data_IF_320270990347
#
_entry.id   IF_320270990347
#
_cell.length_a   1.000
_cell.length_b   1.000
_cell.length_c   1.000
_cell.angle_alpha   90.00
_cell.angle_beta   90.00
_cell.angle_gamma   90.00
#
_symmetry.space_group_name_H-M   'P 1'
#
loop_
_entity.id
_entity.type
_entity.pdbx_description
1 polymer ?
#
# COMPACT_ATOMS: atom_id res chain seq x y z
N UNK A 1 -19.64 -89.95 -56.09
CA UNK A 1 -18.06 -89.24 -55.55
C UNK A 1 -17.93 -88.09 -55.25
N UNK A 2 -17.68 -87.49 -53.88
CA UNK A 2 -17.89 -86.20 -53.56
C UNK A 2 -16.95 -86.52 -52.19
N UNK A 3 -15.76 -85.21 -52.88
CA UNK A 3 -15.13 -85.65 -51.57
C UNK A 3 -15.12 -84.25 -50.58
N UNK A 4 -15.20 -84.38 -49.22
CA UNK A 4 -16.01 -83.56 -48.75
C UNK A 4 -14.14 -82.24 -48.43
N UNK A 5 -14.57 -80.74 -48.81
CA UNK A 5 -14.40 -80.11 -48.24
C UNK A 5 -13.99 -79.70 -46.68
N UNK A 6 -12.41 -79.57 -46.41
CA UNK A 6 -11.84 -78.85 -44.95
C UNK A 6 -11.96 -78.01 -45.13
N UNK A 7 -12.79 -77.21 -44.24
CA UNK A 7 -12.16 -75.78 -43.13
C UNK A 7 -11.63 -75.81 -42.27
N UNK A 8 -10.41 -74.72 -42.74
CA UNK A 8 -9.36 -74.63 -41.29
C UNK A 8 -10.06 -73.04 -40.61
N UNK A 9 -10.15 -73.02 -39.49
CA UNK A 9 -10.37 -71.86 -38.80
C UNK A 9 -9.40 -71.41 -38.60
N UNK A 10 -9.42 -70.01 -39.17
CA UNK A 10 -8.51 -69.04 -38.80
C UNK A 10 -8.68 -68.27 -37.27
N UNK A 11 -7.70 -68.78 -36.50
CA UNK A 11 -7.92 -68.06 -35.01
C UNK A 11 -7.15 -66.43 -34.92
N UNK A 12 -8.20 -65.83 -35.20
CA UNK A 12 -7.79 -64.31 -34.67
C UNK A 12 -7.70 -63.87 -33.63
N UNK A 13 -6.16 -63.24 -33.37
CA UNK A 13 -5.32 -63.24 -32.07
C UNK A 13 -6.20 -62.11 -32.01
N UNK A 14 -6.67 -60.96 -31.09
CA UNK A 14 -7.63 -59.59 -31.06
C UNK A 14 -6.34 -59.67 -29.85
N UNK A 15 -5.21 -58.48 -29.73
CA UNK A 15 -4.53 -58.07 -29.39
C UNK A 15 -5.14 -56.49 -28.38
N UNK A 16 -5.21 -57.01 -27.31
CA UNK A 16 -5.99 -55.79 -26.39
C UNK A 16 -4.95 -54.71 -26.32
N UNK A 17 -4.42 -53.59 -27.06
CA UNK A 17 -3.33 -52.88 -26.54
C UNK A 17 -4.11 -52.07 -25.38
N UNK A 18 -3.89 -52.40 -24.03
CA UNK A 18 -3.99 -50.87 -23.38
C UNK A 18 -3.16 -49.82 -23.21
N UNK A 19 -3.68 -48.99 -23.89
CA UNK A 19 -3.26 -47.62 -23.59
C UNK A 19 -3.15 -47.06 -22.31
N UNK A 20 -2.19 -47.50 -21.55
CA UNK A 20 -1.77 -46.19 -19.96
C UNK A 20 -1.70 -44.76 -20.56
N UNK A 21 -2.71 -44.38 -20.61
CA UNK A 21 -2.89 -42.95 -20.83
C UNK A 21 -2.42 -42.67 -19.71
N UNK A 22 -1.10 -42.19 -19.17
CA UNK A 22 -0.55 -41.48 -17.56
C UNK A 22 -0.99 -39.83 -18.11
N UNK A 23 -2.15 -39.77 -17.32
CA UNK A 23 -2.39 -38.38 -16.70
C UNK A 23 -1.63 -37.45 -16.23
N UNK A 24 -0.95 -36.82 -16.80
CA UNK A 24 -0.22 -35.62 -16.65
C UNK A 24 -0.84 -34.39 -15.91
N UNK A 25 -1.35 -34.98 -14.63
CA UNK A 25 -1.90 -33.89 -14.15
C UNK A 25 -1.14 -32.52 -14.25
N UNK A 26 -1.84 -31.77 -15.07
CA UNK A 26 -1.45 -30.27 -14.78
C UNK A 26 -1.80 -29.97 -13.51
N UNK A 27 -0.82 -29.59 -12.78
CA UNK A 27 -0.43 -28.82 -11.30
C UNK A 27 -0.77 -27.26 -11.97
N UNK A 28 -2.28 -26.59 -11.87
CA UNK A 28 -2.60 -25.62 -12.05
C UNK A 28 -1.48 -24.78 -11.23
N UNK A 29 -0.82 -23.93 -11.22
CA UNK A 29 0.35 -23.37 -10.28
C UNK A 29 -0.73 -22.58 -9.50
N UNK A 30 -0.65 -22.68 -8.28
CA UNK A 30 -1.39 -21.76 -7.53
C UNK A 30 -0.78 -20.57 -7.22
N UNK A 31 -2.11 -19.48 -7.59
CA UNK A 31 -1.76 -18.19 -7.72
C UNK A 31 -2.36 -17.24 -6.61
N UNK A 32 -1.37 -16.56 -5.74
CA UNK A 32 -1.86 -15.22 -5.02
C UNK A 32 -1.70 -14.57 -5.87
N UNK A 33 -3.07 -13.13 -5.56
CA UNK A 33 -4.01 -12.41 -6.32
C UNK A 33 -3.27 -10.61 -5.48
N UNK A 34 -2.52 -10.00 -5.29
CA UNK A 34 -2.95 -9.12 -4.67
C UNK A 34 -2.34 -7.98 -5.74
N UNK A 35 -3.20 -6.53 -5.21
CA UNK A 35 -3.27 -5.08 -6.05
C UNK A 35 -3.48 -4.26 -4.70
N UNK A 36 -3.41 -3.15 -5.15
CA UNK A 36 -3.89 -1.93 -4.53
C UNK A 36 -2.39 -0.87 -4.67
N UNK A 37 -2.41 -0.49 -3.18
CA UNK A 37 -1.36 0.96 -2.77
C UNK A 37 0.15 0.25 -3.44
N UNK A 38 0.38 1.80 -4.38
CA UNK A 38 1.77 1.80 -4.78
C UNK A 38 3.07 2.16 -3.63
N UNK A 39 2.92 2.95 -2.46
CA UNK A 39 3.52 2.93 -1.11
C UNK A 39 3.54 1.25 0.09
N UNK A 40 2.37 0.39 -0.35
CA UNK A 40 2.40 -0.84 0.04
C UNK A 40 3.31 -1.86 -0.98
N UNK A 41 3.64 -1.57 -2.39
CA UNK A 41 3.72 -2.35 -3.53
C UNK A 41 5.20 -2.79 -2.94
N UNK A 42 6.19 -2.20 -2.67
CA UNK A 42 7.66 -2.27 -2.28
C UNK A 42 7.63 -3.30 -1.39
N UNK A 43 6.61 -3.47 0.00
CA UNK A 43 7.20 -4.56 1.14
C UNK A 43 6.37 -5.74 0.44
N UNK A 44 4.82 -5.58 -0.42
CA UNK A 44 4.42 -6.91 -0.21
C UNK A 44 5.39 -7.76 -1.51
N UNK A 45 5.91 -6.74 -2.40
CA UNK A 45 6.99 -7.94 -3.79
C UNK A 45 8.08 -8.04 -3.09
N UNK A 46 8.97 -7.37 -2.01
CA UNK A 46 9.43 -7.63 -1.27
C UNK A 46 9.28 -9.50 -0.69
N UNK A 47 8.24 -9.26 0.00
CA UNK A 47 7.90 -10.47 0.76
C UNK A 47 7.22 -11.69 -0.21
N UNK A 48 6.88 -11.22 -1.24
CA UNK A 48 5.95 -11.70 -2.67
C UNK A 48 7.34 -13.01 -2.96
N UNK A 49 9.01 -11.63 -3.49
CA UNK A 49 9.88 -12.84 -3.94
C UNK A 49 10.50 -13.36 -3.10
N UNK A 50 10.48 -13.41 -1.64
CA UNK A 50 11.53 -13.94 -0.89
C UNK A 50 10.45 -15.35 -0.52
N UNK A 51 8.99 -15.09 -0.74
CA UNK A 51 8.26 -16.09 -0.12
C UNK A 51 8.07 -17.30 -1.29
N UNK A 52 8.54 -16.89 -2.93
CA UNK A 52 8.44 -17.65 -3.81
C UNK A 52 9.47 -18.03 -3.57
N UNK A 53 10.94 -17.88 -3.58
CA UNK A 53 11.74 -18.53 -3.35
C UNK A 53 12.25 -19.73 -2.47
N UNK A 54 11.61 -19.23 -1.40
CA UNK A 54 11.77 -20.27 0.10
C UNK A 54 10.23 -21.07 -0.61
N UNK A 55 9.30 -20.89 -1.27
CA UNK A 55 8.35 -21.97 -1.99
C UNK A 55 8.65 -22.61 -2.68
N UNK A 56 9.88 -22.70 -3.56
CA UNK A 56 10.49 -23.04 -4.64
C UNK A 56 9.92 -22.85 -6.15
N UNK A 57 9.09 -21.73 -6.16
CA UNK A 57 8.55 -21.39 -6.89
C UNK A 57 7.33 -22.13 -7.64
N UNK A 58 6.92 -22.96 -6.48
CA UNK A 58 5.87 -23.81 -6.21
C UNK A 58 4.01 -23.26 -6.30
N UNK A 59 4.27 -21.56 -5.76
CA UNK A 59 3.22 -20.59 -5.41
C UNK A 59 3.66 -19.43 -6.21
N UNK A 60 3.06 -18.73 -7.23
CA UNK A 60 3.09 -17.74 -7.91
C UNK A 60 2.59 -16.72 -7.21
N UNK A 61 2.44 -15.47 -6.98
CA UNK A 61 2.40 -14.03 -6.00
C UNK A 61 2.44 -13.21 -7.67
N UNK A 62 1.36 -12.48 -7.09
CA UNK A 62 1.40 -11.81 -8.63
C UNK A 62 1.03 -9.96 -7.69
N UNK A 63 1.86 -9.24 -8.07
CA UNK A 63 1.61 -8.04 -7.33
C UNK A 63 1.32 -6.52 -8.10
N UNK A 64 0.00 -6.18 -8.15
CA UNK A 64 -0.52 -5.05 -8.97
C UNK A 64 -0.09 -3.71 -8.74
N UNK A 65 -0.68 -2.36 -8.81
CA UNK A 65 -0.40 -1.41 -8.58
C UNK A 65 -1.62 -0.82 -9.30
N UNK A 66 -3.00 -0.82 -9.00
CA UNK A 66 -4.09 0.23 -8.91
C UNK A 66 -4.64 1.49 -7.73
N UNK A 67 -3.62 2.20 -7.04
CA UNK A 67 -3.82 2.75 -5.75
C UNK A 67 -4.91 1.27 -5.11
N UNK A 68 -4.98 2.35 -4.01
CA UNK A 68 -6.16 1.82 -2.61
C UNK A 68 -7.57 1.84 -3.29
N UNK A 69 -8.00 2.66 -4.00
CA UNK A 69 -8.97 2.77 -4.08
C UNK A 69 -9.50 1.77 -5.34
N UNK A 70 -8.28 1.59 -6.05
CA UNK A 70 -8.78 0.71 -7.27
C UNK A 70 -8.18 -0.60 -6.61
N UNK A 71 -7.23 -1.25 -5.79
CA UNK A 71 -7.47 -2.60 -4.99
C UNK A 71 -8.88 -2.46 -4.71
N UNK A 72 -9.13 -2.14 -3.53
CA UNK A 72 -10.78 -1.98 -2.73
C UNK A 72 -11.91 -2.42 -4.00
N UNK A 73 -11.87 -1.91 -4.99
CA UNK A 73 -12.57 -2.08 -5.92
C UNK A 73 -12.74 -3.45 -6.78
N UNK A 74 -11.66 -3.72 -6.88
CA UNK A 74 -11.05 -5.35 -7.15
C UNK A 74 -11.58 -6.49 -6.00
N UNK A 75 -10.71 -5.90 -4.95
CA UNK A 75 -10.90 -6.47 -4.21
C UNK A 75 -12.42 -7.04 -2.90
N UNK A 76 -13.19 -6.06 -3.16
CA UNK A 76 -14.84 -6.13 -2.84
C UNK A 76 -15.47 -6.93 -4.51
N UNK A 77 -15.28 -7.17 -5.37
CA UNK A 77 -15.39 -7.93 -6.62
C UNK A 77 -14.95 -9.51 -6.31
N UNK A 78 -14.27 -9.47 -5.80
CA UNK A 78 -13.45 -10.61 -5.20
C UNK A 78 -12.60 -11.37 -6.92
N UNK A 79 -12.07 -10.10 -6.90
CA UNK A 79 -11.30 -10.62 -8.23
C UNK A 79 -10.10 -10.84 -7.80
N UNK A 80 -9.18 -10.73 -6.16
CA UNK A 80 -8.02 -10.42 -5.66
C UNK A 80 -8.15 -11.07 -4.52
N UNK A 81 -6.64 -11.98 -4.34
CA UNK A 81 -7.19 -11.98 -2.95
C UNK A 81 -6.73 -11.14 -1.27
N UNK A 82 -6.07 -10.41 -1.97
CA UNK A 82 -5.12 -9.60 -1.38
C UNK A 82 -5.32 -8.19 -1.19
N UNK A 83 -5.62 -6.70 -1.16
CA UNK A 83 -5.63 -5.56 -1.03
C UNK A 83 -4.41 -5.05 -0.16
N UNK A 84 -3.40 -4.32 -1.34
CA UNK A 84 -2.33 -3.39 -0.55
C UNK A 84 -3.34 -1.91 -0.03
N UNK A 85 -3.13 -1.34 1.04
CA UNK A 85 -3.78 -0.16 1.54
C UNK A 85 -2.98 0.84 2.10
N UNK A 86 -3.11 1.97 1.86
CA UNK A 86 -2.19 3.06 2.21
C UNK A 86 -3.10 3.68 3.13
N UNK A 87 -3.99 3.94 3.22
CA UNK A 87 -4.95 4.06 4.32
C UNK A 87 -5.85 3.15 4.71
N UNK A 88 -6.50 3.29 6.13
CA UNK A 88 -7.72 2.57 6.62
C UNK A 88 -8.89 2.31 5.28
N UNK A 89 -9.53 1.29 5.02
CA UNK A 89 -11.11 0.71 4.07
C UNK A 89 -12.14 2.23 4.69
N UNK A 90 -11.87 2.71 3.29
CA UNK A 90 -13.72 3.66 4.08
C UNK A 90 -15.07 3.27 3.68
N UNK A 91 -15.49 3.93 4.34
CA UNK A 91 -17.17 3.82 4.82
C UNK A 91 -17.69 2.75 3.13
N UNK A 92 -17.50 3.85 2.27
CA UNK A 92 -18.26 3.48 0.76
C UNK A 92 -17.32 2.08 0.15
N UNK A 93 -16.34 2.24 0.76
CA UNK A 93 -15.67 0.63 0.27
C UNK A 93 -16.16 -0.74 1.46
N UNK A 94 -16.56 -0.48 2.70
CA UNK A 94 -16.79 -1.40 3.33
C UNK A 94 -18.48 -1.97 3.15
N UNK A 95 -19.17 -0.62 2.52
CA UNK A 95 -20.80 -0.85 1.88
C UNK A 95 -20.60 -1.79 0.99
N UNK A 96 -19.34 -1.59 -0.23
CA UNK A 96 -19.22 -2.60 -1.46
C UNK A 96 -18.93 -4.17 -1.08
N UNK A 97 -17.81 -3.98 -0.60
CA UNK A 97 -17.73 -5.43 -0.22
C UNK A 97 -18.79 -5.83 1.10
N UNK A 98 -20.03 -5.45 1.63
CA UNK A 98 -20.49 -5.86 2.23
C UNK A 98 -21.87 -6.19 1.13
N UNK A 99 -21.92 -5.49 0.27
CA UNK A 99 -23.11 -5.85 -0.42
C UNK A 99 -22.97 -7.22 -1.55
N UNK A 100 -21.28 -7.09 -2.07
CA UNK A 100 -20.56 -8.00 -2.29
C UNK A 100 -20.52 -9.82 -1.23
N UNK A 101 -20.64 -9.70 -0.39
CA UNK A 101 -20.59 -10.34 1.03
C UNK A 101 -19.24 -11.07 0.95
N UNK A 102 -18.38 -9.89 0.85
CA UNK A 102 -16.73 -9.85 0.85
C UNK A 102 -16.60 -9.64 2.33
N UNK A 103 -15.88 -10.64 3.34
CA UNK A 103 -15.78 -10.41 4.57
C UNK A 103 -13.91 -10.60 4.27
N UNK A 104 -13.26 -9.72 5.49
CA UNK A 104 -11.73 -9.57 5.38
C UNK A 104 -11.08 -9.37 6.64
N UNK A 105 -9.95 -9.41 6.67
CA UNK A 105 -9.14 -8.83 8.00
C UNK A 105 -7.84 -7.85 7.70
N UNK A 106 -8.44 -6.94 8.55
CA UNK A 106 -7.52 -6.05 8.38
C UNK A 106 -6.21 -6.06 9.28
N UNK A 107 -4.83 -5.97 8.16
CA UNK A 107 -3.63 -6.03 8.95
C UNK A 107 -2.73 -5.13 8.25
N UNK A 108 -2.66 -4.05 9.95
CA UNK A 108 -1.20 -3.05 9.59
C UNK A 108 0.04 -3.76 9.12
N UNK A 109 0.24 -3.38 8.52
CA UNK A 109 2.20 -3.69 7.98
C UNK A 109 3.48 -3.19 8.36
N UNK A 110 2.78 -1.64 8.20
CA UNK A 110 4.17 -0.87 8.78
C UNK A 110 3.30 0.43 8.65
N UNK A 111 4.26 1.87 9.18
CA UNK A 111 4.19 3.07 9.11
C UNK A 111 4.42 3.64 7.70
N UNK A 112 4.09 4.75 7.29
CA UNK A 112 4.74 4.92 5.89
C UNK A 112 5.17 6.88 6.62
N UNK A 113 5.83 7.26 6.09
CA UNK A 113 5.81 9.33 6.47
C UNK A 113 5.58 9.75 5.47
N UNK A 114 4.87 11.08 4.80
CA UNK A 114 4.98 11.77 3.73
C UNK A 114 6.14 12.89 4.02
N UNK A 115 6.87 13.18 3.00
CA UNK A 115 7.85 14.42 3.40
C UNK A 115 7.19 15.36 2.21
N UNK A 116 7.00 17.17 2.56
CA UNK A 116 7.20 17.87 2.35
C UNK A 116 8.34 18.34 1.81
N UNK A 117 9.04 18.75 0.52
CA UNK A 117 10.22 18.98 0.12
C UNK A 117 9.95 20.27 -0.60
N UNK A 118 11.70 21.41 -0.24
CA UNK A 118 12.01 22.66 -1.09
C UNK A 118 13.38 21.80 -1.44
N UNK A 119 13.74 23.19 -2.16
CA UNK A 119 15.06 22.74 -3.08
C UNK A 119 16.20 23.47 -2.05
N UNK A 120 17.36 22.86 -1.80
CA UNK A 120 18.40 23.54 -0.95
C UNK A 120 18.63 25.20 -0.93
N UNK A 121 18.29 25.95 -2.12
CA UNK A 121 18.31 27.11 -2.30
C UNK A 121 17.37 27.75 -1.31
N UNK A 122 16.36 27.53 -1.36
CA UNK A 122 15.32 27.72 -0.87
C UNK A 122 15.24 27.98 0.78
N UNK A 123 16.04 28.85 1.15
CA UNK A 123 16.04 29.19 2.58
C UNK A 123 15.02 29.60 3.55
N UNK A 124 14.20 30.54 3.23
CA UNK A 124 12.74 30.86 3.37
C UNK A 124 11.45 30.07 4.36
N UNK A 125 11.61 28.87 3.48
CA UNK A 125 10.18 28.15 3.16
C UNK A 125 10.47 26.87 4.61
N UNK A 126 12.06 26.41 5.23
CA UNK A 126 12.45 25.34 5.90
C UNK A 126 11.49 24.61 7.09
N UNK A 127 10.00 25.66 7.08
CA UNK A 127 9.35 25.09 8.36
C UNK A 127 8.07 25.83 7.81
N UNK A 128 7.17 24.79 8.05
CA UNK A 128 5.16 25.05 6.99
C UNK A 128 4.19 24.79 8.54
N UNK A 129 3.43 25.49 8.63
CA UNK A 129 2.45 25.21 9.44
C UNK A 129 1.38 24.53 8.70
N UNK A 130 0.51 23.65 9.43
CA UNK A 130 -0.57 22.98 8.63
C UNK A 130 -1.78 23.93 7.59
N UNK A 131 -1.82 25.03 8.64
CA UNK A 131 -2.69 26.61 7.69
C UNK A 131 -2.29 26.81 6.39
N UNK A 132 -0.36 27.08 6.28
CA UNK A 132 -0.45 27.57 4.99
C UNK A 132 -0.10 26.29 3.90
N UNK A 133 0.20 24.83 4.68
CA UNK A 133 0.21 24.03 3.37
C UNK A 133 -1.33 24.01 2.65
N UNK A 134 -1.89 24.06 4.00
CA UNK A 134 -3.47 24.14 2.96
C UNK A 134 -3.48 25.08 1.93
N UNK A 135 -3.33 26.48 2.63
CA UNK A 135 -3.37 27.79 1.87
C UNK A 135 -2.91 27.20 -0.10
N UNK A 136 -1.29 26.65 0.51
CA UNK A 136 -0.88 26.53 -0.73
C UNK A 136 -1.67 25.11 -1.91
N UNK A 137 -2.41 23.75 -1.64
CA UNK A 137 -2.96 23.05 -1.78
C UNK A 137 -4.41 22.91 -2.02
N UNK A 138 -4.99 23.58 -1.17
CA UNK A 138 -6.78 23.57 -1.46
C UNK A 138 -6.86 24.00 -2.98
N UNK A 139 -8.59 23.39 -3.02
CA UNK A 139 -8.95 23.46 -4.36
C UNK A 139 -9.04 25.32 -4.50
N UNK A 140 -9.22 25.86 -3.40
CA UNK A 140 -9.53 27.24 -4.08
C UNK A 140 -7.80 28.32 -4.50
N UNK A 141 -7.41 27.16 -3.99
CA UNK A 141 -5.70 27.76 -4.19
C UNK A 141 -5.40 27.74 -5.85
N UNK A 142 -6.08 27.40 -6.69
CA UNK A 142 -6.00 27.33 -7.98
C UNK A 142 -5.79 28.56 -9.01
N UNK A 143 -4.60 28.88 -9.31
CA UNK A 143 -4.77 30.16 -10.38
C UNK A 143 -4.36 31.41 -9.26
N UNK A 144 -4.83 31.15 -7.94
CA UNK A 144 -4.94 32.25 -7.23
C UNK A 144 -3.44 32.50 -6.27
N UNK A 145 -3.38 31.09 -5.46
CA UNK A 145 -2.32 31.53 -4.50
C UNK A 145 -0.82 30.79 -6.07
N UNK A 146 0.07 32.42 -6.13
CA UNK A 146 1.50 31.56 -6.90
C UNK A 146 2.56 31.93 -6.99
N UNK A 147 2.13 32.75 -6.02
CA UNK A 147 3.82 33.26 -5.26
C UNK A 147 4.04 32.63 -3.82
N UNK A 148 5.69 32.96 -3.68
CA UNK A 148 5.34 32.51 -2.04
C UNK A 148 5.06 33.70 -0.82
N UNK A 149 5.34 35.16 -1.29
CA UNK A 149 4.41 36.05 -0.57
C UNK A 149 3.30 36.21 -0.02
N UNK A 150 2.45 35.22 -0.76
CA UNK A 150 1.31 35.10 -0.57
C UNK A 150 0.93 34.14 0.89
N UNK A 151 1.73 33.14 1.11
CA UNK A 151 1.47 32.07 1.75
C UNK A 151 2.08 33.31 3.23
N UNK A 152 2.86 33.94 3.17
CA UNK A 152 4.06 34.79 4.12
C UNK A 152 4.64 35.66 3.61
N UNK A 153 3.83 36.93 3.77
CA UNK A 153 4.69 38.22 3.47
C UNK A 153 6.12 38.66 3.95
N UNK A 154 6.73 37.79 4.41
CA UNK A 154 8.12 37.81 4.64
C UNK A 154 8.87 37.09 3.60
N UNK A 155 8.19 36.31 2.59
CA UNK A 155 8.66 35.57 1.91
C UNK A 155 8.93 36.02 0.64
N UNK A 156 9.73 35.51 -0.71
CA UNK A 156 9.85 36.35 -2.19
C UNK A 156 9.06 36.66 -2.25
N UNK A 157 9.05 37.59 -3.49
CA UNK A 157 7.77 37.26 -4.63
C UNK A 157 8.02 36.78 -5.84
N UNK A 158 8.29 35.28 -5.53
CA UNK A 158 8.45 34.60 -6.87
C UNK A 158 7.28 33.58 -6.82
N UNK A 159 7.42 33.14 -7.64
CA UNK A 159 6.32 31.95 -8.40
C UNK A 159 6.58 30.68 -7.82
N UNK A 160 5.70 30.13 -6.86
CA UNK A 160 6.03 28.85 -6.62
C UNK A 160 5.55 27.86 -7.60
N UNK A 161 6.65 26.48 -7.46
CA UNK A 161 6.75 25.56 -8.57
C UNK A 161 6.06 24.45 -7.50
N UNK A 162 5.08 23.73 -7.96
CA UNK A 162 4.49 22.88 -6.98
C UNK A 162 4.84 21.67 -8.28
N UNK A 163 4.64 20.59 -7.52
CA UNK A 163 4.67 19.31 -7.97
C UNK A 163 4.45 17.90 -6.54
N UNK A 164 3.87 16.68 -7.21
CA UNK A 164 3.12 16.16 -6.03
C UNK A 164 2.64 14.82 -6.55
N UNK A 165 2.09 13.65 -5.95
CA UNK A 165 1.96 12.57 -6.28
C UNK A 165 0.31 12.88 -6.96
N UNK A 166 0.13 12.06 -7.86
CA UNK A 166 -1.00 12.16 -8.79
C UNK A 166 -2.35 11.65 -8.25
N UNK A 167 -3.43 11.62 -8.48
CA UNK A 167 -4.40 11.51 -8.34
C UNK A 167 -5.00 9.94 -7.82
N UNK A 168 -4.07 9.20 -8.42
CA UNK A 168 -4.31 7.83 -8.50
C UNK A 168 -3.35 6.94 -7.24
N UNK A 169 -2.42 7.83 -6.58
CA UNK A 169 -1.61 7.47 -5.36
C UNK A 169 -2.57 7.47 -4.29
N UNK A 170 -1.82 6.57 -3.29
CA UNK A 170 -2.33 7.21 -2.04
C UNK A 170 -1.32 7.71 -0.97
N UNK A 171 -0.53 8.43 -1.83
CA UNK A 171 0.28 9.58 -1.60
C UNK A 171 -0.43 10.69 -1.51
N UNK A 172 -1.44 11.01 -2.07
CA UNK A 172 -2.11 12.22 -3.02
C UNK A 172 -3.47 12.10 -1.86
N UNK A 173 -3.99 10.89 -2.13
CA UNK A 173 -4.95 10.85 -0.74
C UNK A 173 -4.97 10.75 0.86
N UNK A 174 -4.16 10.86 1.10
CA UNK A 174 -3.10 10.87 2.63
C UNK A 174 -3.28 12.08 2.47
N UNK A 175 -2.04 13.24 1.92
CA UNK A 175 -2.08 14.22 1.96
C UNK A 175 -3.07 15.42 1.54
N UNK A 176 -3.35 15.02 0.93
CA UNK A 176 -4.88 15.95 0.88
C UNK A 176 -5.94 15.62 1.93
N UNK A 177 -6.17 14.49 2.29
CA UNK A 177 -6.60 14.22 3.90
C UNK A 177 -6.06 15.15 5.10
N UNK A 178 -4.90 14.72 5.10
CA UNK A 178 -4.19 15.26 6.61
C UNK A 178 -3.81 17.04 6.11
N UNK A 179 -4.00 17.69 4.87
CA UNK A 179 -3.54 19.16 4.99
C UNK A 179 -4.99 19.73 4.55
N UNK A 180 -5.81 19.08 3.73
CA UNK A 180 -6.87 19.92 3.08
C UNK A 180 -8.05 19.96 3.83
N UNK A 181 -7.86 18.33 4.98
CA UNK A 181 -9.05 18.48 5.49
C UNK A 181 -10.45 17.20 4.69
N UNK A 182 -9.64 16.80 3.38
CA UNK A 182 -10.72 15.46 2.18
C UNK A 182 -9.85 15.19 1.29
N UNK A 183 -9.41 13.72 1.80
CA UNK A 183 -9.07 12.64 0.60
C UNK A 183 -9.57 13.35 -1.16
N UNK A 184 -8.62 13.69 -2.08
CA UNK A 184 -8.62 14.00 -3.48
C UNK A 184 -8.97 15.02 -3.62
N UNK A 185 -9.26 16.07 -2.50
CA UNK A 185 -9.28 17.46 -2.89
C UNK A 185 -8.47 18.13 -2.69
N UNK A 186 -7.82 18.84 -3.75
CA UNK A 186 -6.55 19.77 -4.37
C UNK A 186 -6.62 20.79 -5.44
N UNK A 187 -5.66 21.59 -5.78
CA UNK A 187 -5.27 22.23 -6.82
C UNK A 187 -5.22 21.01 -7.75
N UNK A 188 -4.83 21.80 -8.92
CA UNK A 188 -4.93 20.92 -9.93
C UNK A 188 -4.04 21.23 -11.31
N UNK A 189 -3.09 22.63 -10.48
CA UNK A 189 -2.40 23.06 -11.54
C UNK A 189 -0.72 23.32 -11.18
N UNK A 190 -0.48 21.79 -10.75
CA UNK A 190 0.97 21.66 -10.47
C UNK A 190 1.25 20.58 -11.57
N UNK A 191 2.78 19.92 -11.39
CA UNK A 191 2.88 18.51 -12.20
C UNK A 191 2.96 17.66 -11.21
N UNK A 192 2.02 16.22 -11.52
CA UNK A 192 1.59 15.76 -11.29
C UNK A 192 2.80 14.39 -11.46
N UNK A 193 3.09 13.25 -10.81
CA UNK A 193 3.57 12.22 -10.90
C UNK A 193 3.38 11.02 -10.43
N UNK A 194 3.24 9.70 -10.74
CA UNK A 194 3.04 8.61 -10.17
C UNK A 194 4.89 8.29 -9.44
N UNK A 195 5.33 8.55 -10.06
CA UNK A 195 6.86 8.33 -10.08
C UNK A 195 7.76 9.33 -8.91
N UNK A 196 7.92 9.19 -7.87
CA UNK A 196 8.28 10.22 -6.94
C UNK A 196 10.18 10.70 -7.02
N UNK A 197 10.86 9.92 -8.19
CA UNK A 197 12.10 10.47 -8.84
C UNK A 197 11.81 11.53 -9.31
N UNK A 198 10.28 11.96 -10.34
CA UNK A 198 10.32 13.04 -11.63
C UNK A 198 9.81 14.44 -10.34
N UNK A 199 9.07 13.64 -8.78
CA UNK A 199 8.83 15.10 -7.95
C UNK A 199 10.12 15.13 -7.56
N UNK A 200 11.05 14.52 -7.09
CA UNK A 200 12.68 15.06 -5.98
C UNK A 200 13.43 15.51 -7.29
N UNK A 201 13.62 15.26 -8.69
CA UNK A 201 14.18 16.13 -9.70
C UNK A 201 13.21 17.34 -10.02
N UNK A 202 12.50 17.50 -10.44
CA UNK A 202 11.51 18.84 -10.20
C UNK A 202 11.85 19.76 -9.00
N UNK A 203 11.66 19.48 -7.82
CA UNK A 203 12.03 20.46 -6.60
C UNK A 203 13.56 20.49 -6.79
N UNK A 204 14.82 19.69 -7.19
CA UNK A 204 15.86 19.66 -7.31
C UNK A 204 16.26 21.04 -8.20
N UNK A 205 15.87 21.02 -9.34
CA UNK A 205 16.08 21.76 -10.49
C UNK A 205 15.48 22.65 -10.62
N UNK A 206 14.39 23.32 -9.33
CA UNK A 206 13.79 24.47 -9.47
C UNK A 206 13.87 25.09 -7.82
N UNK A 207 14.70 26.45 -7.72
CA UNK A 207 15.01 27.08 -6.14
C UNK A 207 13.43 27.13 -5.47
N UNK A 208 12.16 27.51 -6.58
CA UNK A 208 10.89 28.30 -5.73
C UNK A 208 10.28 26.54 -6.12
N UNK A 209 10.73 25.36 -6.22
CA UNK A 209 10.06 24.06 -6.28
C UNK A 209 9.43 23.80 -4.61
N UNK A 210 8.36 23.25 -4.79
CA UNK A 210 7.55 22.70 -3.93
C UNK A 210 6.67 21.55 -3.95
N UNK A 211 7.33 20.23 -2.95
CA UNK A 211 6.79 19.10 -3.52
C UNK A 211 5.81 18.04 -2.17
N UNK A 212 5.73 17.09 -2.01
CA UNK A 212 5.05 16.27 -1.37
C UNK A 212 5.43 15.00 -1.94
N UNK A 213 5.71 13.56 -1.08
CA UNK A 213 6.07 12.30 -1.90
C UNK A 213 6.81 11.50 -0.97
N UNK A 214 6.67 10.23 -0.75
CA UNK A 214 7.29 9.71 0.20
C UNK A 214 8.39 9.43 0.74
N UNK A 215 8.93 9.42 2.36
CA UNK A 215 10.10 10.20 3.04
C UNK A 215 11.23 9.25 2.47
N UNK A 216 10.84 8.05 1.94
CA UNK A 216 11.78 6.97 1.47
C UNK A 216 12.90 7.64 0.29
N UNK A 217 12.05 8.31 -0.40
CA UNK A 217 12.65 8.72 -1.44
C UNK A 217 13.24 10.21 -1.24
N UNK A 218 12.56 10.92 -0.19
CA UNK A 218 13.88 11.71 1.22
C UNK A 218 15.15 11.56 1.34
N UNK A 219 14.77 10.33 1.81
CA UNK A 219 16.39 9.56 2.85
C UNK A 219 17.47 9.44 1.41
N UNK A 220 16.98 9.19 0.01
CA UNK A 220 17.37 9.05 -0.58
C UNK A 220 18.46 9.72 -1.73
N UNK A 221 17.51 10.72 -1.42
CA UNK A 221 18.13 12.44 -2.25
C UNK A 221 18.11 13.49 -1.52
N UNK A 222 18.67 13.53 0.08
CA UNK A 222 18.90 14.38 1.13
C UNK A 222 20.09 15.33 0.61
N UNK A 223 21.03 14.87 -0.65
CA UNK A 223 22.11 16.04 -1.10
C UNK A 223 21.34 16.78 -2.42
N UNK A 224 19.96 16.15 -2.90
CA UNK A 224 19.23 17.34 -3.55
C UNK A 224 18.00 18.06 -3.20
N UNK A 225 17.33 17.57 -2.03
CA UNK A 225 16.74 18.53 -1.92
C UNK A 225 16.02 18.35 -0.27
N UNK A 226 15.80 19.63 0.34
CA UNK A 226 15.87 19.57 1.90
C UNK A 226 13.92 19.26 2.25
N UNK A 227 14.19 18.67 3.34
CA UNK A 227 12.57 18.93 4.05
C UNK A 227 12.14 20.00 4.39
N UNK A 228 11.18 19.95 4.84
CA UNK A 228 10.02 21.41 5.54
C UNK A 228 9.96 20.52 6.52
N UNK A 229 10.02 20.92 7.66
CA UNK A 229 9.91 20.90 9.09
C UNK A 229 8.01 21.35 9.23
N UNK A 230 7.62 20.80 9.75
CA UNK A 230 5.84 20.16 9.81
C UNK A 230 5.49 21.12 11.10
N UNK A 231 4.54 21.75 11.26
CA UNK A 231 4.23 22.54 12.36
C UNK A 231 2.39 22.02 12.47
N UNK A 232 2.39 21.51 13.58
CA UNK A 232 0.97 21.19 14.02
C UNK A 232 0.47 21.69 14.84
N UNK A 233 0.84 22.38 15.59
CA UNK A 233 0.66 23.53 16.51
C UNK A 233 1.27 23.56 17.78
N UNK A 234 2.64 22.26 17.68
CA UNK A 234 2.98 21.91 18.85
C UNK A 234 4.93 22.38 18.74
N UNK A 235 5.33 23.62 17.83
CA UNK A 235 6.63 23.22 17.02
C UNK A 235 6.72 22.39 15.37
N UNK A 236 7.81 23.38 15.16
CA UNK A 236 7.51 22.72 13.78
C UNK A 236 8.74 21.03 13.70
N UNK A 237 8.63 20.06 13.73
CA UNK A 237 9.20 18.26 13.45
C UNK A 237 9.36 18.20 12.20
N UNK A 238 10.79 17.86 12.10
CA UNK A 238 11.60 17.40 10.57
C UNK A 238 10.97 16.30 10.63
N UNK A 239 10.86 15.08 9.55
CA UNK A 239 10.92 14.08 9.00
C UNK A 239 11.99 13.32 9.51
N UNK A 240 11.80 11.77 10.38
CA UNK A 240 12.83 11.66 10.48
C UNK A 240 12.31 10.02 11.60
N UNK A 241 13.40 8.80 10.98
CA UNK A 241 13.22 7.66 11.94
C UNK A 241 12.72 7.82 13.34
N UNK A 242 12.93 8.55 14.01
CA UNK A 242 12.92 8.69 15.20
C UNK A 242 11.63 9.65 15.52
N UNK A 243 11.11 10.59 14.83
CA UNK A 243 10.46 11.87 14.61
C UNK A 243 8.82 10.69 14.34
N UNK A 244 8.76 9.98 13.76
CA UNK A 244 7.65 8.45 12.93
C UNK A 244 7.70 7.83 13.86
N UNK A 245 8.57 7.14 14.20
CA UNK A 245 8.39 6.24 15.40
C UNK A 245 7.58 6.58 16.58
N UNK A 246 8.27 7.95 17.36
CA UNK A 246 7.88 8.46 18.30
C UNK A 246 6.44 8.85 18.45
N UNK A 247 5.95 9.10 17.21
CA UNK A 247 4.75 9.86 17.03
C UNK A 247 4.59 11.21 17.17
N UNK A 248 5.73 11.96 16.91
CA UNK A 248 5.70 13.83 17.12
C UNK A 248 5.80 14.73 15.43
N UNK A 249 5.98 13.87 14.46
CA UNK A 249 6.37 13.82 13.08
C UNK A 249 4.30 13.66 12.70
N UNK A 250 3.55 14.78 12.80
CA UNK A 250 2.34 14.55 13.12
C UNK A 250 1.69 15.82 12.02
N UNK A 251 0.47 15.70 11.15
CA UNK A 251 -0.07 14.42 10.74
C UNK A 251 0.43 13.88 9.71
N UNK A 252 2.11 14.03 8.63
CA UNK A 252 2.03 13.06 8.19
C UNK A 252 2.45 11.89 7.70
N UNK A 253 2.77 11.48 8.93
CA UNK A 253 3.10 9.40 9.49
C UNK A 253 1.48 9.05 9.46
N UNK A 254 1.59 7.75 8.79
CA UNK A 254 0.27 6.88 8.48
C UNK A 254 0.43 5.57 8.46
N UNK A 255 -0.52 4.46 9.33
CA UNK A 255 0.16 3.03 9.28
C UNK A 255 -0.73 2.88 7.46
N UNK A 256 -0.03 1.63 7.29
CA UNK A 256 -0.61 1.06 5.90
C UNK A 256 -0.45 -0.46 5.81
N UNK A 257 -1.47 -0.75 5.31
CA UNK A 257 -2.19 -2.46 5.71
C UNK A 257 -2.04 -3.28 4.35
N UNK A 258 -2.36 -4.35 4.64
CA UNK A 258 -3.26 -5.35 3.95
C UNK A 258 -4.48 -5.98 4.17
N UNK A 259 -5.39 -5.91 3.40
CA UNK A 259 -6.87 -7.13 3.50
C UNK A 259 -7.36 -7.99 2.92
N UNK A 260 -7.16 -9.43 3.84
CA UNK A 260 -7.18 -10.32 3.22
C UNK A 260 -8.29 -11.21 3.16
N UNK A 261 -8.93 -11.23 2.13
CA UNK A 261 -10.12 -12.20 1.79
C UNK A 261 -10.32 -13.10 2.64
N UNK A 262 -11.27 -13.33 3.47
CA UNK A 262 -11.70 -14.41 4.25
C UNK A 262 -12.13 -15.63 3.74
N UNK A 263 -12.31 -16.03 2.75
CA UNK A 263 -12.56 -17.33 1.59
C UNK A 263 -10.85 -16.95 0.97
N UNK A 264 -10.25 -16.35 0.61
CA UNK A 264 -9.16 -16.57 0.20
C UNK A 264 -8.13 -17.07 1.27
N UNK A 265 -8.36 -16.54 2.86
CA UNK A 265 -7.37 -17.22 3.85
C UNK A 265 -7.76 -18.21 4.64
N UNK A 266 -8.80 -19.14 3.90
CA UNK A 266 -8.88 -20.97 3.69
C UNK A 266 -7.73 -21.56 3.09
N UNK A 267 -7.44 -20.90 1.92
CA UNK A 267 -6.29 -21.13 1.00
C UNK A 267 -4.90 -21.53 1.56
N UNK A 268 -4.50 -22.97 1.45
CA UNK A 268 -3.39 -23.26 2.16
C UNK A 268 -2.50 -22.30 2.32
N UNK A 269 -2.30 -21.83 0.89
CA UNK A 269 -1.48 -20.72 0.08
C UNK A 269 -1.17 -19.31 1.09
N UNK A 270 -2.52 -18.77 1.05
CA UNK A 270 -2.31 -17.65 1.45
C UNK A 270 -2.10 -17.36 2.76
N UNK A 271 -2.57 -18.95 3.55
CA UNK A 271 -2.34 -18.53 5.03
C UNK A 271 -0.84 -18.80 5.27
N UNK A 272 -0.38 -19.56 4.45
CA UNK A 272 1.53 -19.70 4.25
C UNK A 272 2.22 -18.76 3.81
N UNK A 273 1.42 -17.94 2.61
CA UNK A 273 2.01 -16.45 2.98
C UNK A 273 1.87 -14.86 3.80
N UNK A 274 0.39 -14.79 4.22
CA UNK A 274 0.49 -14.11 5.08
C UNK A 274 1.12 -14.21 6.51
N UNK A 275 1.63 -15.62 6.97
CA UNK A 275 2.48 -16.05 8.34
C UNK A 275 3.90 -15.50 7.60
N UNK A 276 4.35 -16.13 6.31
CA UNK A 276 5.81 -15.22 5.92
C UNK A 276 5.75 -14.10 6.07
N UNK A 277 4.88 -13.33 5.84
CA UNK A 277 4.78 -11.83 5.93
C UNK A 277 5.18 -11.24 7.21
N UNK A 278 3.91 -11.78 8.20
CA UNK A 278 4.43 -11.38 9.31
C UNK A 278 5.86 -11.65 10.07
N UNK A 279 6.11 -12.79 10.17
CA UNK A 279 7.13 -13.47 10.28
C UNK A 279 8.28 -12.68 9.70
N UNK A 280 8.64 -12.18 8.41
CA UNK A 280 9.80 -11.74 7.79
C UNK A 280 9.39 -9.93 7.70
N UNK A 281 8.18 -9.18 8.45
CA UNK A 281 7.88 -8.16 8.38
C UNK A 281 8.92 -7.24 8.71
N UNK A 282 8.99 -7.46 9.80
CA UNK A 282 10.32 -6.62 10.41
C UNK A 282 11.47 -5.81 9.52
N UNK A 283 12.30 -7.07 9.42
CA UNK A 283 13.59 -6.57 8.44
C UNK A 283 13.03 -5.89 7.01
N UNK A 284 12.29 -6.72 6.12
CA UNK A 284 11.89 -6.25 5.17
C UNK A 284 11.14 -5.00 4.99
N UNK A 285 10.42 -4.52 5.70
CA UNK A 285 9.65 -3.19 5.86
C UNK A 285 10.97 -2.35 6.48
N UNK A 286 12.02 -2.33 6.97
CA UNK A 286 13.20 -1.58 7.01
C UNK A 286 14.03 -1.43 5.75
N UNK A 287 14.20 -2.73 5.19
CA UNK A 287 14.92 -2.85 3.68
C UNK A 287 14.51 -1.64 2.21
N UNK A 288 12.78 -2.03 2.52
CA UNK A 288 12.33 -1.20 1.64
C UNK A 288 11.95 0.56 2.42
N UNK A 289 12.63 0.83 3.44
CA UNK A 289 12.45 1.81 4.16
C UNK A 289 11.48 2.78 4.59
N UNK A 290 10.20 1.71 4.79
CA UNK A 290 9.13 1.86 5.73
C UNK A 290 9.80 1.66 6.96
N UNK A 291 8.78 2.11 7.83
CA UNK A 291 8.37 2.06 9.45
C UNK A 291 7.97 0.83 9.64
N UNK A 292 9.03 -0.23 10.71
CA UNK A 292 8.52 -1.35 11.18
C UNK A 292 7.45 -1.08 12.32
N UNK A 293 6.75 -1.67 12.55
CA UNK A 293 5.58 -2.09 13.65
C UNK A 293 6.58 -2.58 14.83
N UNK A 294 6.24 -2.47 16.11
CA UNK A 294 7.07 -3.53 17.02
C UNK A 294 6.97 -4.66 16.46
N UNK A 295 8.12 -5.87 16.81
CA UNK A 295 7.68 -6.97 16.72
C UNK A 295 6.43 -8.11 17.55
N UNK A 296 6.03 -7.56 18.31
CA UNK A 296 4.61 -7.84 19.06
C UNK A 296 3.81 -7.55 18.58
N UNK A 297 3.22 -6.31 17.62
CA UNK A 297 2.51 -6.23 16.47
C UNK A 297 2.43 -6.83 15.55
N UNK A 298 3.23 -7.45 14.57
CA UNK A 298 3.01 -8.52 14.19
C UNK A 298 2.71 -9.99 14.74
N UNK A 299 2.99 -10.26 15.56
CA UNK A 299 2.26 -11.78 16.54
C UNK A 299 1.18 -11.66 16.43
N UNK A 300 0.43 -10.51 17.29
CA UNK A 300 -0.78 -10.36 17.67
C UNK A 300 -1.93 -10.19 15.94
N UNK A 301 -1.10 -9.22 15.05
CA UNK A 301 -1.51 -9.35 13.38
C UNK A 301 -1.97 -10.90 12.70
N UNK A 302 -1.02 -11.86 13.10
CA UNK A 302 -1.35 -12.94 12.93
C UNK A 302 -1.95 -13.76 13.56
N UNK A 303 -2.10 -13.63 15.16
CA UNK A 303 -3.18 -14.32 15.51
C UNK A 303 -4.54 -13.59 15.02
N UNK A 304 -4.98 -12.67 14.74
CA UNK A 304 -6.27 -11.55 14.13
C UNK A 304 -6.56 -12.99 12.79
N UNK A 305 -5.62 -12.46 12.14
CA UNK A 305 -5.81 -13.47 10.44
C UNK A 305 -5.85 -14.86 10.65
N UNK A 306 -5.07 -15.42 11.92
CA UNK A 306 -5.84 -17.23 12.26
C UNK A 306 -6.82 -17.25 12.81
N UNK A 307 -7.25 -16.22 13.84
CA UNK A 307 -8.90 -16.59 14.46
C UNK A 307 -9.91 -15.43 13.67
N UNK A 308 -9.24 -14.99 12.44
CA UNK A 308 -10.34 -14.47 11.38
C UNK A 308 -11.00 -13.31 12.13
N UNK A 309 -10.32 -12.45 12.77
CA UNK A 309 -10.96 -11.50 12.95
C UNK A 309 -11.59 -10.49 11.92
N UNK A 310 -12.56 -10.23 11.66
CA UNK A 310 -13.05 -9.57 10.58
C UNK A 310 -13.57 -7.80 11.22
N UNK A 311 -13.26 -7.04 9.71
CA UNK A 311 -13.79 -5.98 9.76
C UNK A 311 -12.75 -5.19 10.00
N UNK A 312 -12.67 -3.83 10.67
CA UNK A 312 -11.13 -2.64 10.61
C UNK A 312 -11.62 -1.73 12.23
N UNK A 313 -10.68 -1.75 12.36
CA UNK A 313 -10.68 -0.84 13.89
C UNK A 313 -11.14 0.94 13.49
N UNK A 314 -10.56 1.16 12.52
CA UNK A 314 -11.05 2.53 11.84
C UNK A 314 -12.86 2.72 11.73
N UNK A 315 -13.31 1.69 11.11
CA UNK A 315 -14.85 1.73 11.56
C UNK A 315 -15.11 2.54 9.97
N UNK A 316 -14.29 2.87 9.37
CA UNK A 316 -14.37 3.29 7.63
C UNK A 316 -14.05 4.92 8.19
N UNK A 317 -13.07 5.22 9.19
CA UNK A 317 -12.82 6.54 9.65
C UNK A 317 -10.96 6.61 9.16
N UNK A 318 -10.48 7.80 8.96
CA UNK A 318 -9.56 7.96 8.46
C UNK A 318 -8.28 7.94 9.60
N UNK A 319 -6.99 7.49 9.26
CA UNK A 319 -6.23 7.50 10.14
C UNK A 319 -4.94 8.87 10.31
N UNK A 320 -5.55 9.54 9.97
CA UNK A 320 -4.80 11.20 10.35
C UNK A 320 -4.31 11.34 11.51
N UNK A 321 -3.28 11.46 11.74
CA UNK A 321 -2.47 11.94 12.62
C UNK A 321 -2.42 10.89 14.22
N UNK A 322 -2.59 9.16 13.66
CA UNK A 322 -2.79 8.02 14.45
C UNK A 322 -0.79 8.09 14.89
N UNK A 323 -0.55 7.47 16.06
CA UNK A 323 0.59 6.84 16.15
C UNK A 323 0.58 5.47 16.18
N UNK A 324 2.15 5.16 16.00
CA UNK A 324 1.90 3.61 16.45
C UNK A 324 1.64 3.18 17.40
N UNK A 325 1.68 3.51 18.75
CA UNK A 325 1.53 3.40 20.36
C UNK A 325 0.00 3.06 20.05
N UNK A 326 -1.17 4.15 19.22
CA UNK A 326 -2.79 3.91 18.94
C UNK A 326 -2.81 3.10 18.40
N UNK A 327 -2.46 3.06 17.29
CA UNK A 327 -2.90 1.66 16.16
C UNK A 327 -2.62 0.91 17.08
N UNK A 328 -1.61 0.01 17.69
CA UNK A 328 -1.74 -1.33 18.92
C UNK A 328 -2.19 -1.03 19.54
N UNK A 329 -2.82 -0.05 20.48
CA UNK A 329 -4.30 -0.20 21.55
C UNK A 329 -5.53 -0.61 20.58
N UNK A 330 -5.89 0.32 19.15
CA UNK A 330 -7.21 -0.41 18.68
C UNK A 330 -7.05 -1.60 18.04
N UNK A 331 -5.64 -2.34 17.90
CA UNK A 331 -5.72 -3.57 17.58
C UNK A 331 -5.89 -4.30 18.70
N UNK A 332 -5.19 -4.14 19.82
CA UNK A 332 -5.74 -4.88 21.14
C UNK A 332 -7.02 -4.64 21.79
N UNK A 333 -7.62 -3.60 21.62
CA UNK A 333 -9.15 -3.53 21.90
C UNK A 333 -9.99 -4.25 21.38
N UNK A 334 -10.00 -5.15 20.37
CA UNK A 334 -10.74 -5.58 19.27
C UNK A 334 -10.88 -7.17 19.76
N UNK A 335 -9.61 -7.68 20.45
CA UNK A 335 -9.38 -8.69 21.33
C UNK A 335 -10.54 -8.93 22.29
N UNK A 336 -11.09 -7.76 23.32
CA UNK A 336 -11.76 -7.53 23.97
C UNK A 336 -13.74 -7.56 23.51
N UNK A 337 -13.69 -6.91 22.47
CA UNK A 337 -15.57 -7.21 21.86
C UNK A 337 -15.84 -8.00 21.21
N UNK A 338 -15.08 -9.23 21.02
CA UNK A 338 -15.93 -10.33 20.47
C UNK A 338 -15.31 -11.41 21.06
N UNK A 339 -15.92 -11.51 22.59
CA UNK A 339 -15.40 -12.88 23.14
C UNK A 339 -17.07 -12.32 24.13
#
# INVERSE_FOLDING_TARGET
MSQPNHFNPLAVAISLAILTGSATIANAQTVIKIDGSSTVYPITKAVADNFQVTKKNAIDVTVGISGSGGGFKKFCRGEIDIVNASRPILNSEMKDCKNARVQYVEIPVAFDALTVAINPENSWSTSMTIAQLKKIWEPAAQGKITQWNQINPAWPDEAMKLSGADEDSGTYDYFTEAIVGKAKSSRHDFTESDNDNVLVNHVASNKNGLAFFGFAYYIENQDKVTAVAIDSGKGAILPSVETVENGSYQPLSRPVFIYVNIKAAEKPEVKAFVAFYMKNALLLVKEVKLFPLPPRAYATMLEHFNNKRVGSVFSGKPAVGLTIDELIRREDRLQYENF
#
